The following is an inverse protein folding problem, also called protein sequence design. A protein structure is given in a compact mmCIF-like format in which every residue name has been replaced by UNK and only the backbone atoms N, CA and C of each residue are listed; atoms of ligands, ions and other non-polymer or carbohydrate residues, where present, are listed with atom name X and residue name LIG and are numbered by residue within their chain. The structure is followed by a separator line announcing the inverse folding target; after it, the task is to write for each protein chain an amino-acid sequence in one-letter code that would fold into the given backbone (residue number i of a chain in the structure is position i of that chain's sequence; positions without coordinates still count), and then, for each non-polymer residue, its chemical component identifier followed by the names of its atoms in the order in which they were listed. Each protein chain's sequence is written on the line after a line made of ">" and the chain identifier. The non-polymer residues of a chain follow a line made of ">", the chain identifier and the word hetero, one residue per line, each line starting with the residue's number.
data_IF_653458779694
#
_entry.id   IF_653458779694
#
_cell.length_a   1.000
_cell.length_b   1.000
_cell.length_c   1.000
_cell.angle_alpha   90.00
_cell.angle_beta   90.00
_cell.angle_gamma   90.00
#
_symmetry.space_group_name_H-M   'P 1'
#
loop_
_entity.id
_entity.type
_entity.pdbx_description
1 polymer ?
#
# COMPACT_ATOMS: atom_id res chain seq x y z
N UNK A 1 7.56 -24.24 0.39
CA UNK A 1 7.03 -22.83 -0.32
C UNK A 1 7.80 -21.36 0.43
N UNK A 2 8.18 -21.12 -0.24
CA UNK A 2 8.99 -20.43 0.82
C UNK A 2 8.23 -18.89 0.10
N UNK A 3 7.23 -18.67 0.76
CA UNK A 3 6.58 -17.48 0.33
C UNK A 3 8.19 -16.29 0.24
N UNK A 4 7.44 -15.41 -0.88
CA UNK A 4 8.42 -14.48 -1.39
C UNK A 4 8.48 -13.51 -0.27
N UNK A 5 9.62 -12.83 0.58
CA UNK A 5 9.93 -12.50 1.43
C UNK A 5 9.32 -10.45 1.33
N UNK A 6 8.82 -10.39 1.52
CA UNK A 6 7.92 -8.80 1.29
C UNK A 6 8.58 -8.85 2.80
N UNK A 7 9.11 -6.87 3.07
CA UNK A 7 9.43 -6.37 4.09
C UNK A 7 8.22 -5.24 3.75
N UNK A 8 8.03 -4.97 5.42
CA UNK A 8 7.02 -3.66 5.90
C UNK A 8 7.66 -2.36 6.18
N UNK A 9 7.43 -1.55 5.66
CA UNK A 9 8.28 -0.42 5.79
C UNK A 9 7.12 0.75 6.49
N UNK A 10 7.61 1.85 7.43
CA UNK A 10 6.65 2.71 7.65
C UNK A 10 6.61 4.21 6.72
N UNK A 11 5.80 4.41 5.66
CA UNK A 11 6.11 5.36 5.19
C UNK A 11 5.82 6.68 5.79
N UNK A 12 6.68 7.94 4.89
CA UNK A 12 6.85 9.04 5.46
C UNK A 12 5.71 10.27 4.57
N UNK A 13 4.98 10.72 5.07
CA UNK A 13 4.38 11.62 4.73
C UNK A 13 4.39 13.02 5.23
N UNK A 14 4.22 14.57 4.86
CA UNK A 14 3.56 15.46 5.69
C UNK A 14 2.39 16.15 5.54
N UNK A 15 1.68 15.38 4.80
CA UNK A 15 0.24 16.17 5.17
C UNK A 15 -0.88 14.99 4.83
N UNK A 16 -2.32 15.14 4.35
CA UNK A 16 -3.12 14.30 3.90
C UNK A 16 -3.88 15.05 2.65
N UNK A 17 -4.16 13.97 1.85
CA UNK A 17 -4.73 14.49 0.53
C UNK A 17 -6.03 13.20 0.30
N UNK A 18 -7.42 13.89 0.02
CA UNK A 18 -8.58 13.40 -0.07
C UNK A 18 -8.67 13.55 -1.82
N UNK A 19 -8.02 14.28 -2.29
CA UNK A 19 -8.17 14.06 -4.13
C UNK A 19 -8.16 13.12 -4.55
N UNK A 20 -8.65 12.87 -5.74
CA UNK A 20 -8.59 12.18 -6.91
C UNK A 20 -7.34 12.09 -7.38
N UNK A 21 -6.37 11.36 -7.29
CA UNK A 21 -4.89 11.43 -7.85
C UNK A 21 -5.53 11.60 -9.76
N UNK A 22 -5.41 12.49 -10.26
CA UNK A 22 -6.34 12.91 -11.70
C UNK A 22 -5.19 12.73 -12.62
N UNK A 23 -4.08 12.87 -12.10
CA UNK A 23 -3.12 13.02 -12.91
C UNK A 23 -2.31 11.28 -12.98
N UNK A 24 -2.68 10.60 -12.19
CA UNK A 24 -2.24 9.02 -12.12
C UNK A 24 -3.31 8.00 -12.59
N UNK A 25 -3.45 7.44 -13.41
CA UNK A 25 -4.23 7.01 -14.13
C UNK A 25 -4.77 5.98 -13.14
N UNK A 26 -5.92 5.05 -12.55
CA UNK A 26 -6.23 4.40 -11.50
C UNK A 26 -5.33 2.76 -11.81
N UNK A 27 -5.56 2.70 -13.43
CA UNK A 27 -4.70 1.49 -13.72
C UNK A 27 -3.20 1.50 -13.24
N UNK A 28 -2.63 2.80 -13.53
CA UNK A 28 -0.94 2.96 -12.53
C UNK A 28 -0.86 2.63 -11.84
N UNK A 29 -2.16 2.53 -10.76
CA UNK A 29 -1.94 2.92 -9.45
C UNK A 29 -2.03 1.41 -9.28
N UNK A 30 -2.88 0.54 -9.23
CA UNK A 30 -3.37 -0.41 -9.32
C UNK A 30 -2.12 -1.99 -9.94
N UNK A 31 -1.34 -1.62 -11.12
CA UNK A 31 -0.01 -1.87 -11.33
C UNK A 31 1.27 -1.70 -10.59
N UNK A 32 0.80 -0.93 -9.99
CA UNK A 32 2.21 -0.63 -8.67
C UNK A 32 3.10 0.38 -9.79
N UNK A 33 2.51 0.87 -10.96
CA UNK A 33 3.55 1.97 -11.32
C UNK A 33 3.24 3.75 -11.29
N UNK A 34 4.17 3.94 -10.68
CA UNK A 34 4.16 5.43 -10.50
C UNK A 34 5.46 5.83 -11.85
N UNK A 35 4.87 6.42 -13.09
CA UNK A 35 5.66 7.07 -13.76
C UNK A 35 6.88 8.27 -13.76
N UNK A 36 7.46 7.75 -12.57
CA UNK A 36 8.41 8.33 -12.18
C UNK A 36 9.55 7.42 -11.34
N UNK A 37 11.00 8.35 -10.85
CA UNK A 37 11.79 7.76 -9.65
C UNK A 37 10.80 7.28 -8.69
N UNK A 38 10.40 5.98 -8.06
CA UNK A 38 9.26 5.55 -6.59
C UNK A 38 10.52 5.90 -5.51
N UNK A 39 9.92 7.15 -5.12
CA UNK A 39 10.13 6.93 -3.34
C UNK A 39 10.20 6.32 -2.72
N UNK A 40 10.79 5.31 -2.09
CA UNK A 40 11.04 4.17 -1.11
C UNK A 40 9.86 4.57 0.21
N UNK A 41 10.10 5.86 0.73
CA UNK A 41 9.18 6.39 1.79
C UNK A 41 7.36 6.39 1.35
N UNK A 42 7.07 6.26 0.40
CA UNK A 42 5.64 6.39 -0.25
C UNK A 42 4.94 5.56 -0.22
N UNK A 43 6.04 3.83 0.07
CA UNK A 43 5.49 3.02 0.06
C UNK A 43 5.41 1.92 1.07
N UNK A 44 4.52 0.81 1.31
CA UNK A 44 4.35 0.11 2.75
C UNK A 44 4.78 -1.33 2.44
N UNK A 45 4.86 -1.67 1.66
CA UNK A 45 5.88 -3.37 1.09
C UNK A 45 7.10 -2.96 0.62
N UNK A 46 8.09 -4.03 0.18
CA UNK A 46 9.24 -4.20 -1.03
C UNK A 46 9.35 -5.72 -1.04
N UNK A 47 9.21 -6.11 -2.10
CA UNK A 47 9.96 -7.82 -2.40
C UNK A 47 11.13 -7.84 -1.98
N UNK A 48 11.98 -6.93 -2.05
CA UNK A 48 13.35 -7.07 -1.82
C UNK A 48 13.82 -6.73 -0.75
N UNK A 49 12.75 -5.26 0.02
CA UNK A 49 13.70 -4.79 0.98
C UNK A 49 13.37 -3.21 0.85
N UNK A 50 14.01 -2.59 2.14
CA UNK A 50 14.61 -1.65 1.97
C UNK A 50 15.53 -1.35 2.73
N UNK A 51 16.85 -0.69 1.83
CA UNK A 51 16.30 -0.08 0.13
C UNK A 51 15.87 -1.40 -0.50
N UNK A 52 14.93 -1.17 -2.11
CA UNK A 52 14.84 -2.06 -2.74
C UNK A 52 15.94 -2.06 -3.90
N UNK A 53 16.23 -3.72 -4.38
CA UNK A 53 17.05 -4.04 -4.96
C UNK A 53 16.44 -3.46 -6.60
N UNK A 54 15.07 -3.31 -7.10
CA UNK A 54 14.36 -2.56 -8.03
C UNK A 54 13.52 -2.08 -7.70
N UNK A 55 12.71 -0.67 -8.32
CA UNK A 55 11.96 0.43 -7.89
C UNK A 55 10.32 -0.83 -8.08
N UNK A 56 10.47 -1.64 -9.03
CA UNK A 56 9.82 -2.66 -9.50
C UNK A 56 9.92 -3.43 -8.18
N UNK A 57 10.57 -3.76 -7.38
CA UNK A 57 9.74 -4.78 -6.01
C UNK A 57 8.85 -3.57 -5.26
N UNK A 58 9.05 -2.35 -5.48
CA UNK A 58 7.97 -1.52 -4.31
C UNK A 58 6.39 -1.80 -4.35
N UNK A 59 5.59 -2.06 -3.76
CA UNK A 59 4.57 -2.50 -3.67
C UNK A 59 3.95 -1.47 -2.13
N UNK A 60 2.18 -1.36 -3.35
CA UNK A 60 1.19 -0.82 -2.12
C UNK A 60 2.08 0.73 -1.37
N UNK A 61 1.92 1.30 -2.82
CA UNK A 61 2.00 3.25 -3.18
C UNK A 61 0.76 3.86 -2.08
N UNK A 62 0.91 4.61 -0.82
CA UNK A 62 -0.06 5.02 -0.28
C UNK A 62 0.32 6.66 -0.28
N UNK A 63 1.24 7.12 -0.85
CA UNK A 63 1.69 8.72 -0.35
C UNK A 63 2.02 9.15 -1.87
N UNK A 64 1.50 9.88 -2.21
CA UNK A 64 1.34 10.93 -3.43
C UNK A 64 2.71 11.61 -4.21
N UNK A 65 3.01 12.45 -5.03
CA UNK A 65 4.25 13.28 -5.34
C UNK A 65 4.60 14.19 -4.57
N UNK A 66 3.43 14.90 -4.20
CA UNK A 66 3.70 15.44 -2.99
C UNK A 66 3.79 15.54 -1.88
N UNK A 67 4.06 13.89 -1.36
CA UNK A 67 4.31 13.45 0.09
C UNK A 67 3.31 13.85 0.89
N UNK A 68 2.11 13.78 0.32
CA UNK A 68 0.95 13.67 1.36
C UNK A 68 0.68 12.19 1.45
N UNK A 69 0.11 11.59 2.43
CA UNK A 69 -0.84 10.87 2.37
C UNK A 69 -2.13 10.58 1.68
N UNK A 70 -2.52 9.75 0.72
CA UNK A 70 -3.65 9.93 -0.60
C UNK A 70 -4.71 8.76 0.20
N UNK A 71 -5.87 9.29 0.23
CA UNK A 71 -7.20 8.17 0.34
C UNK A 71 -7.34 7.12 -0.91
N UNK A 72 -6.90 7.82 -1.74
CA UNK A 72 -7.36 7.07 -2.77
C UNK A 72 -6.41 5.62 -3.51
N UNK A 73 -5.23 6.50 -2.54
CA UNK A 73 -4.04 5.27 -2.60
C UNK A 73 -3.95 4.34 -1.36
N UNK A 74 -4.45 4.80 -0.40
CA UNK A 74 -4.98 3.47 0.29
C UNK A 74 -5.75 2.50 0.16
N UNK A 75 -6.89 2.88 -0.64
CA UNK A 75 -7.77 2.17 -0.91
C UNK A 75 -7.34 1.29 -2.32
N UNK A 76 -6.36 1.55 -3.02
CA UNK A 76 -5.39 0.99 -4.26
C UNK A 76 -4.53 -0.12 -3.72
N UNK A 77 -3.76 0.47 -2.41
CA UNK A 77 -3.36 -0.29 -1.86
C UNK A 77 -3.73 -1.76 -1.29
N UNK A 78 -5.05 -1.44 -0.41
CA UNK A 78 -6.01 -2.23 0.17
C UNK A 78 -6.39 -3.30 -1.29
N UNK A 79 -6.77 -2.91 -2.43
CA UNK A 79 -7.22 -3.84 -3.28
C UNK A 79 -6.03 -4.77 -3.89
N UNK A 80 -5.16 -4.27 -4.58
CA UNK A 80 -3.69 -4.59 -4.63
C UNK A 80 -3.16 -5.70 -3.90
N UNK A 81 -2.98 -5.46 -2.34
CA UNK A 81 -2.99 -6.37 -1.60
C UNK A 81 -4.16 -7.69 -1.12
N UNK A 82 -4.74 -7.84 -1.77
CA UNK A 82 -5.63 -8.70 -1.98
C UNK A 82 -5.07 -9.95 -3.25
N UNK A 83 -4.44 -9.31 -4.11
CA UNK A 83 -4.12 -9.77 -5.86
C UNK A 83 -2.32 -9.87 -5.18
N UNK A 84 -1.43 -9.38 -4.34
CA UNK A 84 -0.42 -9.76 -4.50
C UNK A 84 -0.09 -11.18 -4.37
N UNK A 85 0.21 -12.14 -5.34
CA UNK A 85 0.50 -13.42 -5.17
C UNK A 85 1.83 -13.62 -4.27
N UNK A 86 2.30 -14.96 -3.35
CA UNK A 86 3.33 -14.82 -2.88
C UNK A 86 3.79 -14.18 -1.55
N UNK A 87 2.43 -13.31 -0.88
CA UNK A 87 2.20 -12.74 0.46
C UNK A 87 1.69 -13.70 1.13
N UNK A 88 2.14 -14.30 2.36
CA UNK A 88 1.65 -15.24 3.72
C UNK A 88 0.40 -14.02 4.10
N UNK A 89 -0.86 -15.13 4.42
CA UNK A 89 -2.07 -14.41 5.17
C UNK A 89 -1.70 -13.74 6.41
N UNK A 90 -0.65 -13.85 6.96
CA UNK A 90 -0.62 -13.51 8.45
C UNK A 90 0.09 -12.05 7.87
N UNK A 91 1.48 -11.75 7.42
CA UNK A 91 1.52 -10.17 6.96
C UNK A 91 0.51 -9.40 6.16
N UNK A 92 -0.31 -10.27 5.67
CA UNK A 92 -1.17 -9.72 4.63
C UNK A 92 -2.18 -8.69 5.60
N UNK A 93 -2.72 -9.63 6.68
CA UNK A 93 -3.39 -9.00 7.48
C UNK A 93 -3.03 -8.11 8.58
N UNK A 94 -1.55 -7.96 8.65
CA UNK A 94 -1.08 -7.15 9.74
C UNK A 94 -0.80 -5.88 8.46
N UNK A 95 -0.76 -5.66 6.73
CA UNK A 95 -0.41 -4.92 5.93
C UNK A 95 -1.85 -3.75 5.84
N UNK A 96 -3.36 -4.81 5.76
CA UNK A 96 -4.52 -4.40 5.81
C UNK A 96 -5.15 -3.76 6.87
N UNK A 97 -4.68 -4.13 7.97
CA UNK A 97 -4.87 -3.76 9.60
C UNK A 97 -4.51 -1.74 9.71
N UNK A 98 -3.16 -2.05 8.75
CA UNK A 98 -2.55 -0.74 9.09
C UNK A 98 -2.84 -0.06 8.07
N UNK A 99 -3.42 -0.07 6.91
CA UNK A 99 -4.21 0.45 5.74
C UNK A 99 -5.38 0.79 6.46
N UNK A 100 -5.62 0.34 7.03
CA UNK A 100 -7.14 0.55 7.64
C UNK A 100 -7.36 1.69 8.57
N UNK A 101 -6.28 1.14 9.54
CA UNK A 101 -5.58 2.08 10.60
C UNK A 101 -5.11 3.39 10.22
N UNK A 102 -4.71 3.55 9.22
CA UNK A 102 -4.40 4.99 8.15
C UNK A 102 -5.46 5.65 7.82
N UNK A 103 -6.24 4.71 7.34
CA UNK A 103 -7.93 5.61 6.89
C UNK A 103 -9.19 5.77 7.91
N UNK A 104 -8.57 5.33 9.14
CA UNK A 104 -9.50 5.74 10.17
C UNK A 104 -9.27 7.07 11.09
N UNK A 105 -7.70 6.78 11.26
CA UNK A 105 -7.07 7.99 12.10
C UNK A 105 -6.90 9.34 10.94
N UNK A 106 -6.56 8.80 9.66
CA UNK A 106 -6.48 10.06 9.00
C UNK A 106 -7.61 11.07 8.04
N UNK A 107 -8.50 10.29 7.72
CA UNK A 107 -9.55 10.49 7.07
C UNK A 107 -11.31 9.86 7.44
N UNK A 108 -10.86 9.65 8.90
CA UNK A 108 -12.52 9.15 9.73
C UNK A 108 -13.04 8.02 8.96
N UNK A 109 -12.38 7.52 8.41
CA UNK A 109 -12.89 6.22 7.52
C UNK A 109 -12.84 4.95 8.56
N UNK A 110 -14.13 4.56 8.84
CA UNK A 110 -14.14 3.26 10.24
C UNK A 110 -14.49 2.21 8.99
N UNK A 111 -13.07 1.74 8.13
CA UNK A 111 -13.30 0.56 7.18
C UNK A 111 -12.97 -0.68 8.01
N UNK A 112 -14.07 -1.77 8.01
CA UNK A 112 -13.23 -2.93 8.55
C UNK A 112 -12.33 -3.58 8.11
N UNK A 113 -11.00 -3.81 8.95
CA UNK A 113 -9.99 -5.23 8.22
C UNK A 113 -10.59 -5.95 7.70
N UNK A 114 -10.62 -6.56 6.40
CA UNK A 114 -10.84 -7.65 5.80
C UNK A 114 -10.14 -9.11 6.47
N UNK A 115 -10.78 -9.36 7.37
CA UNK A 115 -10.33 -10.44 8.18
C UNK A 115 -11.45 -11.94 7.44
N UNK A 116 -10.51 -12.34 6.48
CA UNK A 116 -11.29 -13.60 6.20
C UNK A 116 -11.58 -14.61 7.51
N UNK A 117 -13.01 -14.39 7.49
CA UNK A 117 -13.42 -15.37 8.56
C UNK A 117 -13.25 -16.80 7.65
N UNK A 118 -12.99 -17.67 7.99
CA UNK A 118 -12.93 -19.07 8.05
C UNK A 118 -13.87 -19.84 8.66
N UNK A 119 -14.97 -20.04 7.73
CA UNK A 119 -15.89 -20.99 7.97
C UNK A 119 -15.26 -21.75 8.62
N UNK A 120 -15.83 -22.13 9.93
CA UNK A 120 -15.35 -23.93 10.64
C UNK A 120 -16.08 -24.76 9.73
#
# INVERSE_FOLDING_TARGET
>A
MRGERYEMHEPRWRGTADSDVSDVRVEEIEDGGATGPADPAHYLLSRSGFPPDDDADLELRVVDDASNLNRELLHAARHRLVELPGLDPIPKAVVDDRLVELLAVHFDETEEPRRDVTPQ
#
